data_IF_444926974818
#
_entry.id   IF_444926974818
#
_cell.length_a   1.000
_cell.length_b   1.000
_cell.length_c   1.000
_cell.angle_alpha   90.00
_cell.angle_beta   90.00
_cell.angle_gamma   90.00
#
_symmetry.space_group_name_H-M   'P 1'
#
loop_
_entity.id
_entity.type
_entity.pdbx_description
1 polymer ?
#
# COMPACT_ATOMS: atom_id res chain seq x y z
N UNK A 1 -33.08 -27.77 -31.22
CA UNK A 1 -32.38 -28.16 -30.19
C UNK A 1 -30.60 -27.97 -30.84
N UNK A 2 -29.36 -26.92 -31.03
CA UNK A 2 -28.99 -27.12 -29.42
C UNK A 2 -27.91 -25.71 -29.61
N UNK A 3 -28.00 -24.89 -28.36
CA UNK A 3 -27.78 -23.21 -28.62
C UNK A 3 -26.19 -23.35 -28.33
N UNK A 4 -25.68 -22.46 -29.18
CA UNK A 4 -24.42 -22.33 -29.23
C UNK A 4 -24.10 -20.63 -28.74
N UNK A 5 -24.21 -20.24 -27.94
CA UNK A 5 -23.03 -19.29 -27.19
C UNK A 5 -22.38 -18.50 -27.67
N UNK A 6 -22.77 -17.69 -27.58
CA UNK A 6 -21.81 -16.04 -27.74
C UNK A 6 -21.07 -15.93 -26.43
N UNK A 7 -19.99 -15.97 -27.15
CA UNK A 7 -18.69 -15.72 -26.48
C UNK A 7 -18.48 -13.80 -26.20
N UNK A 8 -18.93 -13.36 -25.55
CA UNK A 8 -19.15 -12.10 -24.74
C UNK A 8 -17.34 -11.83 -24.15
N UNK A 9 -16.29 -11.81 -24.95
CA UNK A 9 -15.16 -11.36 -24.17
C UNK A 9 -15.35 -9.46 -23.70
N UNK A 10 -15.40 -10.09 -22.30
CA UNK A 10 -15.57 -8.95 -21.61
C UNK A 10 -13.93 -8.03 -21.72
N UNK A 11 -14.04 -6.95 -21.72
CA UNK A 11 -13.17 -6.24 -21.93
C UNK A 11 -13.25 -5.68 -20.19
N UNK A 12 -12.03 -6.44 -19.41
CA UNK A 12 -11.79 -5.83 -18.06
C UNK A 12 -10.00 -4.66 -18.53
N UNK A 13 -10.79 -4.06 -19.03
CA UNK A 13 -9.74 -2.65 -19.14
C UNK A 13 -9.33 -2.14 -17.14
N UNK A 14 -8.49 -2.50 -16.46
CA UNK A 14 -8.19 -2.29 -15.54
C UNK A 14 -7.77 -0.86 -15.62
N UNK A 15 -8.61 0.26 -15.69
CA UNK A 15 -7.93 1.30 -15.47
C UNK A 15 -7.21 1.49 -13.99
N UNK A 16 -6.12 1.76 -13.88
CA UNK A 16 -4.91 2.61 -12.83
C UNK A 16 -5.48 4.03 -12.87
N UNK A 17 -6.79 3.42 -11.61
CA UNK A 17 -7.02 5.37 -11.51
C UNK A 17 -5.68 5.79 -10.66
N UNK A 18 -4.75 6.37 -11.41
CA UNK A 18 -3.90 7.58 -10.49
C UNK A 18 -4.67 8.52 -9.84
N UNK A 19 -4.91 7.88 -9.01
CA UNK A 19 -5.69 9.10 -8.18
C UNK A 19 -4.53 9.80 -7.15
N UNK A 20 -4.15 11.17 -7.48
CA UNK A 20 -3.14 11.63 -6.53
C UNK A 20 -3.65 11.96 -4.87
N UNK A 21 -3.21 10.40 -4.79
CA UNK A 21 -2.94 10.04 -2.62
C UNK A 21 -1.56 10.48 -3.00
N UNK A 22 -1.42 11.01 -1.74
CA UNK A 22 0.09 11.74 -1.25
C UNK A 22 0.76 10.28 -0.61
N UNK A 23 2.22 9.80 -1.42
CA UNK A 23 2.41 8.10 -0.80
C UNK A 23 3.72 9.49 -1.27
N UNK A 24 4.68 8.65 0.59
CA UNK A 24 5.56 8.12 1.02
C UNK A 24 6.37 7.17 1.26
N UNK A 25 7.41 6.91 1.17
CA UNK A 25 8.24 5.77 1.49
C UNK A 25 8.45 5.94 3.17
N UNK A 26 8.00 5.00 3.44
CA UNK A 26 8.19 4.62 5.23
C UNK A 26 9.59 3.24 5.31
N UNK A 27 9.77 4.10 6.80
CA UNK A 27 10.96 3.05 7.66
C UNK A 27 10.29 3.34 9.35
N UNK A 28 11.09 2.46 9.44
CA UNK A 28 11.36 2.70 11.12
C UNK A 28 12.79 2.37 11.58
N UNK A 29 13.23 3.20 12.67
CA UNK A 29 14.35 2.83 13.60
C UNK A 29 14.36 1.99 13.71
N UNK A 30 15.62 0.82 13.70
CA UNK A 30 16.05 -0.40 14.28
C UNK A 30 16.94 -0.28 14.84
N UNK A 31 17.66 -0.97 15.78
CA UNK A 31 19.07 -0.87 16.56
C UNK A 31 19.87 -1.30 15.40
N UNK A 32 19.86 -1.26 14.40
CA UNK A 32 20.57 -1.80 13.44
C UNK A 32 20.95 -0.56 12.32
N UNK A 33 19.74 0.53 12.51
CA UNK A 33 19.60 1.59 11.68
C UNK A 33 18.35 1.41 11.14
N UNK A 34 17.46 2.58 10.38
CA UNK A 34 16.34 2.36 9.66
C UNK A 34 16.19 1.56 8.74
N UNK A 35 14.95 0.64 8.68
CA UNK A 35 14.21 -0.33 8.08
C UNK A 35 13.35 0.00 7.08
N UNK A 36 13.25 0.47 5.97
CA UNK A 36 12.12 0.49 4.59
C UNK A 36 11.43 -0.41 4.85
N UNK A 37 10.23 -0.39 5.04
CA UNK A 37 8.99 -1.01 4.67
C UNK A 37 7.81 -0.93 4.07
N UNK A 38 8.45 0.14 3.14
CA UNK A 38 7.50 0.52 1.96
C UNK A 38 6.74 1.91 1.76
N UNK A 39 6.12 1.85 0.49
CA UNK A 39 5.34 3.08 0.35
C UNK A 39 3.85 2.69 0.49
N UNK A 40 3.73 3.99 1.31
CA UNK A 40 1.91 4.20 1.69
C UNK A 40 1.47 5.11 1.20
N UNK A 41 -0.15 5.06 1.28
CA UNK A 41 -0.88 6.69 0.28
C UNK A 41 -1.93 6.60 1.00
N UNK A 42 -2.31 8.29 1.09
CA UNK A 42 -3.36 8.49 1.87
C UNK A 42 -3.65 7.93 2.90
N UNK A 43 -4.91 7.90 3.42
CA UNK A 43 -5.34 7.26 5.07
C UNK A 43 -4.19 6.31 5.91
N UNK A 44 -4.06 5.10 4.80
CA UNK A 44 -2.76 4.03 5.15
C UNK A 44 -1.35 4.94 5.75
N UNK A 45 -1.04 5.95 5.03
CA UNK A 45 0.05 6.78 5.55
C UNK A 45 -0.12 7.03 6.99
N UNK A 46 -1.03 8.11 6.97
CA UNK A 46 -1.42 8.75 7.85
C UNK A 46 -1.34 7.57 9.67
N UNK A 47 -2.09 6.71 9.13
CA UNK A 47 -2.72 5.33 10.30
C UNK A 47 -0.93 4.45 10.38
N UNK A 48 -0.16 4.53 9.47
CA UNK A 48 0.79 3.82 9.84
C UNK A 48 1.78 4.39 10.80
N UNK A 49 2.49 5.75 10.38
CA UNK A 49 2.66 7.24 11.11
C UNK A 49 2.33 6.58 12.64
N UNK A 50 0.96 6.82 12.46
CA UNK A 50 0.11 6.90 14.36
C UNK A 50 0.06 5.46 15.09
N UNK A 51 0.45 4.49 14.27
CA UNK A 51 0.21 3.07 15.08
C UNK A 51 1.36 2.76 15.03
N UNK A 52 2.61 2.85 14.06
CA UNK A 52 3.39 2.54 14.06
C UNK A 52 3.34 0.86 13.50
N UNK A 53 5.00 -0.35 13.45
CA UNK A 53 4.65 -1.39 13.35
C UNK A 53 5.45 -2.65 14.17
N UNK A 54 4.60 -3.41 14.18
CA UNK A 54 5.08 -4.75 15.27
C UNK A 54 6.30 -5.53 14.21
N UNK A 55 7.33 -5.50 15.14
CA UNK A 55 8.73 -6.85 14.18
C UNK A 55 9.02 -7.13 15.52
N UNK A 56 8.92 -8.86 15.71
CA UNK A 56 9.03 -9.23 16.63
C UNK A 56 8.64 -9.20 17.82
N UNK A 57 7.59 -8.51 17.94
CA UNK A 57 6.80 -8.01 18.91
C UNK A 57 7.20 -7.03 19.74
N UNK A 58 8.00 -6.19 19.21
CA UNK A 58 8.41 -4.94 19.81
C UNK A 58 7.93 -3.75 18.83
N UNK A 59 7.43 -2.75 19.54
CA UNK A 59 6.93 -1.96 18.63
C UNK A 59 7.59 -0.53 18.13
N UNK A 60 7.50 -0.43 16.96
CA UNK A 60 8.62 0.53 16.27
C UNK A 60 7.60 1.89 16.02
N UNK A 61 8.60 2.91 16.82
CA UNK A 61 7.64 4.21 15.77
C UNK A 61 8.05 4.34 13.89
N UNK A 62 7.32 4.71 12.97
CA UNK A 62 7.32 4.59 11.48
C UNK A 62 7.41 6.43 11.41
N UNK A 63 8.45 5.93 10.42
CA UNK A 63 8.81 7.79 10.13
C UNK A 63 8.53 7.92 8.49
N UNK A 64 7.54 8.27 7.73
CA UNK A 64 7.17 8.88 6.23
C UNK A 64 7.87 9.50 5.87
N UNK A 65 8.84 9.64 4.91
CA UNK A 65 9.37 10.95 4.21
C UNK A 65 8.50 12.04 3.78
N UNK A 66 8.70 13.33 3.70
CA UNK A 66 7.64 14.68 2.79
C UNK A 66 6.16 13.89 2.36
N UNK A 67 5.29 14.33 2.77
CA UNK A 67 4.11 13.77 2.88
C UNK A 67 3.14 15.37 2.50
#
# INVERSE_FOLDING_TARGET
MKKSIVLSTVLVSSLFFTSCKKCAECHYDSPNGEVEIGEYCGDELEEIEQSGTIVNGTQFEVHCHDH
#
